data_IF_499852220057
#
_entry.id   IF_499852220057
#
_cell.length_a   1.000
_cell.length_b   1.000
_cell.length_c   1.000
_cell.angle_alpha   90.00
_cell.angle_beta   90.00
_cell.angle_gamma   90.00
#
_symmetry.space_group_name_H-M   'P 1'
#
loop_
_entity.id
_entity.type
_entity.pdbx_description
1 polymer ?
#
# COMPACT_ATOMS: atom_id res chain seq x y z
N UNK A 1 26.42 17.85 -21.54
CA UNK A 1 26.48 16.55 -20.20
C UNK A 1 24.99 16.73 -19.98
N UNK A 2 24.02 17.75 -20.58
CA UNK A 2 22.30 18.01 -19.83
C UNK A 2 21.19 17.31 -20.81
N UNK A 3 21.63 16.59 -22.10
CA UNK A 3 20.91 16.05 -22.66
C UNK A 3 20.37 14.54 -21.90
N UNK A 4 21.51 13.52 -21.27
CA UNK A 4 20.62 12.16 -21.07
C UNK A 4 20.24 12.28 -19.95
N UNK A 5 20.04 13.22 -18.68
CA UNK A 5 18.72 13.36 -17.96
C UNK A 5 17.56 13.30 -18.60
N UNK A 6 17.07 14.63 -19.30
CA UNK A 6 16.02 14.64 -20.03
C UNK A 6 15.45 13.89 -21.35
N UNK A 7 16.58 12.98 -21.60
CA UNK A 7 15.77 11.62 -22.45
C UNK A 7 15.62 10.71 -21.61
N UNK A 8 15.88 10.73 -20.43
CA UNK A 8 15.41 9.57 -19.23
C UNK A 8 13.86 9.99 -18.52
N UNK A 9 13.77 11.43 -18.81
CA UNK A 9 12.17 12.05 -18.03
C UNK A 9 11.84 11.75 -19.13
N UNK A 10 11.81 12.38 -20.55
CA UNK A 10 10.85 12.17 -21.80
C UNK A 10 10.52 10.29 -21.91
N UNK A 11 11.16 9.81 -21.77
CA UNK A 11 10.84 7.99 -21.44
C UNK A 11 10.46 7.49 -20.25
N UNK A 12 10.34 7.77 -19.17
CA UNK A 12 9.76 7.61 -18.02
C UNK A 12 8.52 8.47 -18.12
N UNK A 13 8.43 9.63 -18.51
CA UNK A 13 7.11 10.55 -19.22
C UNK A 13 6.27 9.70 -20.13
N UNK A 14 6.51 9.41 -20.99
CA UNK A 14 6.17 8.61 -22.45
C UNK A 14 5.54 7.06 -21.75
N UNK A 15 6.60 6.40 -20.62
CA UNK A 15 6.50 5.37 -20.74
C UNK A 15 4.97 5.25 -19.38
N UNK A 16 4.94 6.19 -18.54
CA UNK A 16 3.83 6.42 -17.38
C UNK A 16 2.49 6.89 -18.03
N UNK A 17 2.24 7.52 -20.12
CA UNK A 17 1.07 7.66 -20.63
C UNK A 17 0.99 5.96 -21.05
N UNK A 18 1.81 5.54 -21.58
CA UNK A 18 1.19 3.99 -22.34
C UNK A 18 1.18 2.86 -21.19
N UNK A 19 1.79 3.20 -19.87
CA UNK A 19 1.26 2.64 -19.05
C UNK A 19 0.62 2.79 -17.66
N UNK A 20 -0.50 3.78 -17.92
CA UNK A 20 -0.67 4.40 -16.17
C UNK A 20 -1.22 3.66 -14.89
N UNK A 21 -0.71 4.32 -14.06
CA UNK A 21 -1.09 3.75 -12.79
C UNK A 21 -2.60 3.02 -12.03
N UNK A 22 -2.98 2.26 -12.21
CA UNK A 22 -3.93 1.35 -12.25
C UNK A 22 -5.01 1.77 -10.17
N UNK A 23 -4.91 3.22 -10.32
CA UNK A 23 -5.87 3.44 -9.28
C UNK A 23 -7.43 3.37 -9.99
N UNK A 24 -7.95 1.62 -9.66
CA UNK A 24 -9.42 1.54 -9.43
C UNK A 24 -10.00 2.19 -8.28
N UNK A 25 -11.06 2.78 -8.43
CA UNK A 25 -11.91 2.91 -7.36
C UNK A 25 -12.58 1.67 -6.90
N UNK A 26 -12.64 1.55 -5.51
CA UNK A 26 -12.86 0.38 -4.98
C UNK A 26 -14.32 0.71 -4.21
N UNK A 27 -15.30 -0.40 -4.70
CA UNK A 27 -16.58 0.04 -4.33
C UNK A 27 -16.51 -0.51 -2.51
N UNK A 28 -16.86 0.39 -1.56
CA UNK A 28 -16.63 0.55 -0.41
C UNK A 28 -18.07 -0.63 0.39
N UNK A 29 -17.81 -1.64 1.19
CA UNK A 29 -18.79 -2.06 1.98
C UNK A 29 -20.02 -1.06 2.08
N UNK A 30 -21.27 -1.91 2.49
CA UNK A 30 -21.97 -1.45 3.24
C UNK A 30 -22.00 -1.13 4.66
N UNK A 31 -22.87 -0.04 4.97
CA UNK A 31 -22.61 0.18 6.37
C UNK A 31 -23.94 0.39 7.36
N UNK A 32 -24.90 -0.13 7.61
CA UNK A 32 -26.05 0.49 8.12
C UNK A 32 -25.98 1.26 9.57
N UNK A 33 -26.57 2.24 9.34
CA UNK A 33 -25.90 3.37 10.79
C UNK A 33 -27.53 3.72 11.51
N UNK A 34 -27.92 3.57 12.73
CA UNK A 34 -29.10 4.29 13.25
C UNK A 34 -28.92 5.70 13.22
N UNK A 35 -30.43 6.24 13.76
CA UNK A 35 -30.01 8.05 13.29
C UNK A 35 -29.43 8.72 13.98
N UNK A 36 -28.49 8.05 14.87
CA UNK A 36 -27.34 8.97 15.33
C UNK A 36 -26.07 8.55 15.08
N UNK A 37 -25.80 8.03 14.19
CA UNK A 37 -24.72 7.30 13.51
C UNK A 37 -24.12 6.16 13.81
N UNK A 38 -24.68 5.39 14.92
CA UNK A 38 -24.24 4.31 15.79
C UNK A 38 -24.27 3.50 14.39
N UNK A 39 -23.10 2.67 14.18
CA UNK A 39 -22.95 1.41 13.38
C UNK A 39 -24.13 -0.08 13.86
N UNK A 40 -24.89 -0.26 12.76
CA UNK A 40 -25.80 -1.34 13.37
C UNK A 40 -25.88 -2.68 12.84
N UNK A 41 -25.26 -2.64 11.55
CA UNK A 41 -24.44 -3.67 10.88
C UNK A 41 -24.07 -3.18 9.41
N UNK A 42 -22.90 -4.55 9.27
CA UNK A 42 -21.70 -4.27 8.32
C UNK A 42 -21.94 -5.23 7.91
N UNK A 43 -21.92 -5.22 6.12
CA UNK A 43 -22.26 -5.66 4.94
C UNK A 43 -20.38 -5.96 4.06
N UNK A 44 -20.31 -7.17 3.62
CA UNK A 44 -19.26 -7.09 2.85
C UNK A 44 -19.41 -6.33 1.69
N UNK A 45 -18.67 -6.07 0.62
CA UNK A 45 -18.74 -5.96 -0.67
C UNK A 45 -19.44 -6.79 -1.61
N UNK A 46 -19.42 -6.14 -2.89
CA UNK A 46 -20.16 -6.81 -3.82
C UNK A 46 -19.38 -8.43 -4.34
N UNK A 47 -18.10 -8.71 -4.19
CA UNK A 47 -16.99 -9.29 -4.14
C UNK A 47 -16.97 -10.30 -3.04
N UNK A 48 -17.66 -9.96 -1.80
CA UNK A 48 -17.31 -10.76 -1.10
C UNK A 48 -16.51 -10.40 0.37
N UNK A 49 -15.79 -9.02 -0.24
CA UNK A 49 -14.55 -8.65 1.15
C UNK A 49 -15.13 -7.31 1.63
N UNK A 50 -14.99 -6.99 2.96
CA UNK A 50 -14.91 -6.13 4.26
C UNK A 50 -13.78 -5.06 3.79
N UNK A 51 -14.50 -4.24 3.43
CA UNK A 51 -13.70 -2.81 2.81
C UNK A 51 -14.63 -2.02 3.81
N UNK A 52 -14.09 -1.10 5.11
CA UNK A 52 -14.31 -0.78 5.17
C UNK A 52 -13.50 0.86 5.67
N UNK A 53 -13.36 2.16 4.27
CA UNK A 53 -12.77 3.08 4.14
C UNK A 53 -12.48 3.72 5.24
N UNK A 54 -11.21 4.32 5.78
CA UNK A 54 -10.75 5.13 6.91
C UNK A 54 -9.70 6.13 6.35
N UNK A 55 -9.57 7.30 6.55
CA UNK A 55 -8.90 8.65 6.49
C UNK A 55 -7.27 7.93 7.57
N UNK A 56 -6.47 8.94 7.68
CA UNK A 56 -5.53 8.61 8.44
C UNK A 56 -5.75 9.50 9.63
N UNK A 57 -7.09 10.42 10.01
CA UNK A 57 -7.56 10.62 11.13
C UNK A 57 -8.23 9.74 11.81
N UNK A 58 -8.89 8.84 11.45
CA UNK A 58 -9.48 8.01 12.03
C UNK A 58 -8.47 6.54 12.55
N UNK A 59 -7.74 6.85 12.02
CA UNK A 59 -6.54 5.53 13.07
C UNK A 59 -5.74 6.19 13.75
N UNK A 60 -5.20 5.63 15.02
CA UNK A 60 -4.51 5.98 16.07
C UNK A 60 -2.94 6.93 15.57
N UNK A 61 -2.28 7.48 16.31
CA UNK A 61 -1.26 7.97 15.89
C UNK A 61 -0.54 7.07 16.06
N UNK A 62 -0.44 6.14 17.60
CA UNK A 62 0.51 5.15 17.69
C UNK A 62 0.43 3.99 16.66
N UNK A 63 -0.80 3.90 16.33
CA UNK A 63 -0.66 2.61 15.36
C UNK A 63 0.12 3.21 13.98
N UNK A 64 -0.36 4.34 13.82
CA UNK A 64 0.50 4.88 12.25
C UNK A 64 2.05 4.80 12.99
N UNK A 65 2.14 5.51 13.67
CA UNK A 65 3.76 5.03 13.78
C UNK A 65 4.79 4.05 14.19
N UNK A 66 3.77 2.88 14.34
CA UNK A 66 4.31 1.38 14.96
C UNK A 66 4.15 0.85 13.46
N UNK A 67 3.44 1.33 12.66
CA UNK A 67 3.15 0.90 11.19
C UNK A 67 4.60 1.03 10.15
N UNK A 68 4.76 2.64 10.29
CA UNK A 68 5.62 3.11 9.67
C UNK A 68 7.35 2.62 10.08
N UNK A 69 7.09 2.58 11.58
CA UNK A 69 8.38 1.94 12.26
C UNK A 69 8.74 0.37 11.87
N UNK A 70 7.61 -0.12 11.63
CA UNK A 70 8.29 -1.66 11.44
C UNK A 70 7.97 -1.52 9.87
N UNK A 71 7.18 -1.26 9.32
CA UNK A 71 7.23 -1.70 7.50
C UNK A 71 8.50 -0.72 6.76
N UNK A 72 8.70 0.60 7.13
CA UNK A 72 9.07 1.55 6.58
C UNK A 72 9.49 2.90 7.11
N UNK A 73 10.46 2.27 7.79
CA UNK A 73 11.13 3.75 9.00
C UNK A 73 11.45 4.92 8.12
N UNK A 74 11.51 4.88 6.60
CA UNK A 74 11.98 6.04 6.21
C UNK A 74 11.44 6.40 5.06
N UNK A 75 9.95 5.90 5.39
CA UNK A 75 8.97 6.35 4.48
C UNK A 75 8.57 7.70 4.20
N UNK A 76 9.12 8.53 5.42
CA UNK A 76 8.58 10.02 4.97
C UNK A 76 9.88 10.99 3.75
N UNK A 77 10.76 9.63 3.69
CA UNK A 77 11.82 10.59 2.81
C UNK A 77 12.36 9.99 1.71
N UNK A 78 11.84 8.70 1.33
CA UNK A 78 12.86 8.21 0.32
C UNK A 78 11.66 8.54 -1.10
N UNK A 79 11.73 8.27 -2.26
CA UNK A 79 10.90 8.52 -3.34
C UNK A 79 10.44 7.29 -3.83
N UNK A 80 9.88 6.67 -2.91
CA UNK A 80 8.98 5.22 -2.70
C UNK A 80 10.08 3.90 -3.12
N UNK A 81 11.37 4.07 -3.59
CA UNK A 81 12.36 3.19 -3.39
C UNK A 81 13.35 3.50 -2.42
N UNK A 82 13.62 2.41 -1.35
CA UNK A 82 14.66 2.91 -0.69
C UNK A 82 15.75 2.17 -1.19
N UNK A 83 17.02 3.06 -1.77
CA UNK A 83 18.18 2.13 -2.53
C UNK A 83 19.07 1.33 -1.53
N UNK A 84 19.24 1.94 0.05
CA UNK A 84 19.94 0.84 0.46
C UNK A 84 18.85 -0.14 1.37
N UNK A 85 17.92 -0.45 1.30
CA UNK A 85 17.23 -1.43 1.65
C UNK A 85 16.76 -2.41 0.36
N UNK A 86 16.82 -2.14 -0.70
CA UNK A 86 17.38 -2.55 -2.02
C UNK A 86 18.57 -3.50 -2.34
N UNK A 87 19.78 -2.68 -2.06
CA UNK A 87 21.12 -2.99 -1.73
C UNK A 87 21.25 -4.20 -0.31
N UNK A 88 21.12 -4.13 0.22
CA UNK A 88 20.79 -4.88 1.38
C UNK A 88 20.75 -6.19 1.22
N UNK A 89 18.48 -5.95 0.49
CA UNK A 89 18.11 -7.05 0.02
C UNK A 89 18.92 -7.53 -0.90
N UNK A 90 19.34 -7.24 -1.65
CA UNK A 90 20.46 -7.73 -3.11
C UNK A 90 21.50 -8.75 -2.28
N UNK A 91 21.89 -8.10 -1.49
CA UNK A 91 23.22 -8.69 -0.48
C UNK A 91 22.56 -10.02 0.24
N UNK A 92 21.90 -9.81 0.93
CA UNK A 92 21.22 -10.68 1.70
C UNK A 92 20.66 -11.67 0.72
N UNK A 93 19.79 -12.21 -0.24
CA UNK A 93 19.54 -12.86 -1.15
C UNK A 93 20.69 -13.45 -2.23
N UNK A 94 21.91 -12.80 -2.50
CA UNK A 94 22.85 -13.39 -2.95
C UNK A 94 24.18 -14.37 -1.99
N UNK A 95 23.73 -13.64 -0.48
CA UNK A 95 24.61 -14.30 0.20
C UNK A 95 24.21 -15.64 0.85
N UNK A 96 22.51 -16.09 1.07
CA UNK A 96 22.14 -16.85 1.54
C UNK A 96 21.65 -17.60 0.61
N UNK A 97 21.61 -17.62 -0.72
CA UNK A 97 21.32 -18.41 -1.52
C UNK A 97 19.50 -18.73 -2.33
N UNK A 98 18.91 -17.64 -1.57
CA UNK A 98 17.41 -17.56 -1.19
C UNK A 98 16.47 -16.38 -0.71
N UNK A 99 15.54 -16.34 -1.47
CA UNK A 99 14.94 -14.92 -1.31
C UNK A 99 14.39 -14.04 -0.41
N UNK A 100 15.15 -13.82 0.69
CA UNK A 100 15.16 -12.96 2.34
C UNK A 100 14.63 -11.91 1.97
N UNK A 101 13.13 -12.15 1.83
CA UNK A 101 12.33 -10.33 1.22
C UNK A 101 12.24 -9.55 2.48
N UNK A 102 13.66 -8.24 2.57
CA UNK A 102 13.10 -7.32 3.95
C UNK A 102 13.55 -5.91 3.15
N UNK A 103 13.84 -5.53 2.11
CA UNK A 103 13.72 -4.52 1.51
C UNK A 103 12.50 -3.99 0.43
N UNK A 104 11.37 -4.42 0.69
CA UNK A 104 9.85 -3.65 0.31
C UNK A 104 9.80 -2.43 1.34
N UNK A 105 9.54 -1.00 0.21
CA UNK A 105 8.85 -0.08 1.02
C UNK A 105 7.89 -0.41 1.11
N UNK A 106 6.99 0.34 1.99
CA UNK A 106 5.02 0.55 1.69
C UNK A 106 4.78 0.97 0.61
N UNK A 107 5.75 1.81 -0.16
CA UNK A 107 5.07 2.11 -1.41
C UNK A 107 5.03 1.45 -2.23
N UNK A 108 6.04 0.34 -2.20
CA UNK A 108 6.32 -1.02 -2.63
C UNK A 108 5.02 -2.12 -2.63
N UNK A 109 4.75 -1.51 -1.67
CA UNK A 109 3.84 -3.03 -1.05
C UNK A 109 2.25 -2.20 -1.84
N UNK A 110 2.11 -0.97 -1.67
CA UNK A 110 0.95 -0.41 -2.02
C UNK A 110 0.90 -0.75 -4.16
N UNK A 111 1.92 -0.64 -4.28
CA UNK A 111 2.01 -0.92 -5.74
C UNK A 111 2.10 -2.24 -6.18
N UNK A 112 2.18 -3.28 -4.94
CA UNK A 112 1.70 -4.81 -5.67
C UNK A 112 0.10 -5.11 -5.20
N UNK A 113 -0.36 -4.21 -4.11
CA UNK A 113 -1.99 -4.61 -3.71
C UNK A 113 -2.65 -3.73 -4.89
N UNK A 114 -1.92 -2.52 -5.67
CA UNK A 114 -2.77 -2.11 -6.99
C UNK A 114 -2.69 -2.79 -7.90
N UNK A 115 -1.47 -3.31 -8.67
CA UNK A 115 -1.20 -4.19 -9.55
C UNK A 115 -0.16 -5.49 -9.21
N UNK A 116 -1.33 -6.43 -9.10
CA UNK A 116 -0.77 -7.79 -8.75
C UNK A 116 0.17 -8.38 -9.79
N UNK A 117 1.17 -9.13 -9.22
CA UNK A 117 2.20 -9.84 -10.39
C UNK A 117 2.74 -10.99 -9.76
N UNK A 118 3.36 -12.06 -10.47
CA UNK A 118 4.26 -13.00 -9.87
C UNK A 118 5.61 -12.29 -8.87
N UNK A 119 6.31 -13.36 -7.85
CA UNK A 119 7.24 -12.72 -7.31
C UNK A 119 8.29 -13.60 -7.81
N UNK A 120 8.49 -12.58 -9.20
CA UNK A 120 9.85 -13.31 -10.56
C UNK A 120 10.65 -12.02 -10.11
N UNK A 121 11.63 -11.76 -10.85
CA UNK A 121 12.72 -10.40 -10.88
C UNK A 121 12.18 -9.67 -11.80
N UNK A 122 11.08 -10.16 -13.35
CA UNK A 122 10.40 -8.85 -13.70
C UNK A 122 9.16 -8.16 -13.01
N UNK A 123 8.79 -9.49 -12.21
CA UNK A 123 7.45 -8.75 -11.32
C UNK A 123 7.97 -7.82 -10.49
N UNK A 124 9.09 -8.20 -9.99
CA UNK A 124 9.74 -7.26 -9.17
C UNK A 124 10.35 -5.43 -9.52
N UNK A 125 10.75 -5.69 -11.28
CA UNK A 125 11.20 -4.34 -11.68
C UNK A 125 10.30 -3.68 -11.93
N UNK A 126 8.52 -4.63 -12.47
CA UNK A 126 7.30 -3.78 -12.30
C UNK A 126 6.82 -3.01 -11.59
N UNK A 127 7.07 -3.46 -10.21
CA UNK A 127 6.48 -3.11 -8.86
C UNK A 127 7.56 -2.15 -8.30
N UNK A 128 8.90 -1.69 -8.82
CA UNK A 128 9.54 -0.64 -8.41
C UNK A 128 9.36 1.15 -9.62
N UNK A 129 8.94 -0.03 -10.92
CA UNK A 129 8.28 1.10 -11.69
C UNK A 129 6.59 1.61 -10.83
N UNK A 130 6.02 0.77 -10.32
CA UNK A 130 4.46 1.29 -10.02
C UNK A 130 5.30 2.22 -8.65
N UNK A 131 5.98 1.45 -7.73
CA UNK A 131 6.12 2.60 -6.66
C UNK A 131 6.76 3.87 -7.13
N UNK A 132 7.56 4.22 -8.41
CA UNK A 132 8.01 5.52 -8.87
C UNK A 132 6.81 6.15 -9.23
N UNK A 133 5.78 5.56 -9.83
CA UNK A 133 4.94 6.06 -10.45
C UNK A 133 3.85 6.58 -9.24
N UNK A 134 3.82 5.39 -8.22
CA UNK A 134 2.87 6.20 -7.10
C UNK A 134 3.32 7.63 -6.64
N UNK A 135 3.97 7.62 -6.77
CA UNK A 135 5.08 8.73 -5.58
C UNK A 135 5.20 10.42 -6.59
N UNK A 136 5.13 9.84 -8.13
CA UNK A 136 5.19 10.51 -9.00
C UNK A 136 3.69 11.64 -8.85
N UNK A 137 2.59 10.81 -8.60
CA UNK A 137 0.98 11.29 -8.94
C UNK A 137 0.23 11.69 -7.30
N UNK A 138 0.72 10.88 -6.45
CA UNK A 138 0.24 10.73 -4.99
C UNK A 138 1.37 11.35 -4.23
N UNK A 139 1.20 11.82 -2.99
CA UNK A 139 1.55 12.40 -2.12
C UNK A 139 1.45 10.98 -1.03
N UNK A 140 2.83 11.24 0.30
CA UNK A 140 2.57 10.23 0.77
C UNK A 140 1.78 10.05 1.58
N UNK A 141 0.63 10.95 2.36
CA UNK A 141 -0.16 10.50 2.76
C UNK A 141 -1.12 10.09 2.03
N UNK A 142 -1.33 10.41 0.89
CA UNK A 142 -2.89 9.45 -0.12
C UNK A 142 -2.28 8.45 -0.19
N UNK A 143 -0.63 7.83 -0.12
CA UNK A 143 -0.13 6.43 -0.26
C UNK A 143 -0.16 5.73 0.82
N UNK A 144 -0.26 6.52 2.05
CA UNK A 144 -0.22 5.72 3.11
C UNK A 144 -1.80 5.48 3.46
N UNK A 145 -2.67 6.23 3.03
CA UNK A 145 -4.08 6.00 3.11
C UNK A 145 -4.80 4.48 2.13
N UNK A 146 -4.41 5.23 0.98
CA UNK A 146 -4.10 3.69 0.47
C UNK A 146 -3.66 2.18 0.67
N UNK A 147 -2.61 2.38 1.75
CA UNK A 147 -2.01 1.26 2.57
C UNK A 147 -3.11 0.93 3.23
N UNK A 148 -3.49 1.52 3.89
CA UNK A 148 -4.72 1.45 5.42
C UNK A 148 -6.31 1.52 4.82
N UNK A 149 -6.08 1.50 3.86
CA UNK A 149 -7.34 0.73 3.10
C UNK A 149 -7.65 -0.67 2.06
N UNK A 150 -6.37 -0.81 2.02
CA UNK A 150 -5.85 -2.35 0.72
C UNK A 150 -5.12 -3.31 1.86
N UNK A 151 -4.59 -2.62 2.31
CA UNK A 151 -4.03 -4.38 3.01
C UNK A 151 -4.37 -5.15 3.69
N UNK A 152 -3.74 -6.17 3.52
CA UNK A 152 -4.83 -7.93 3.54
C UNK A 152 -4.82 -8.08 4.94
N UNK A 153 -5.58 -8.33 5.71
CA UNK A 153 -5.73 -8.96 7.28
C UNK A 153 -6.01 -9.78 7.73
N UNK A 154 -6.02 -10.98 6.59
CA UNK A 154 -6.48 -12.12 6.80
C UNK A 154 -8.32 -12.69 6.23
N UNK A 155 -8.18 -13.56 5.35
CA UNK A 155 -9.55 -13.86 5.41
C UNK A 155 -10.06 -12.94 3.82
N UNK A 156 -11.38 -12.38 3.72
CA UNK A 156 -11.46 -11.33 3.37
C UNK A 156 -11.58 -10.17 3.87
N UNK A 157 -10.99 -9.89 5.20
CA UNK A 157 -10.72 -8.58 5.76
C UNK A 157 -9.44 -7.61 4.92
N UNK A 158 -9.96 -6.61 4.16
CA UNK A 158 -8.93 -5.38 3.36
C UNK A 158 -9.20 -4.52 4.30
N UNK A 159 -7.88 -3.62 4.53
CA UNK A 159 -8.06 -2.34 5.33
C UNK A 159 -8.27 -2.52 6.64
N UNK A 160 -7.39 -1.70 7.52
CA UNK A 160 -7.40 -1.64 8.85
C UNK A 160 -8.86 -0.88 9.58
N UNK A 161 -10.02 -0.96 8.50
CA UNK A 161 -11.30 -0.64 9.18
C UNK A 161 -12.36 -1.73 9.08
N UNK A 162 -12.11 -2.71 8.31
CA UNK A 162 -12.45 -3.76 8.49
C UNK A 162 -11.35 -4.46 10.02
N UNK A 163 -10.71 -4.46 9.46
CA UNK A 163 -9.89 -4.93 10.68
C UNK A 163 -9.78 -5.00 12.59
N UNK A 164 -10.28 -3.53 12.26
CA UNK A 164 -10.22 -2.83 13.95
C UNK A 164 -11.67 -3.50 13.81
N UNK A 165 -12.74 -3.53 13.24
CA UNK A 165 -14.00 -4.23 13.65
C UNK A 165 -13.78 -5.31 13.60
N UNK A 166 -13.28 -6.39 13.35
CA UNK A 166 -13.42 -7.69 12.92
C UNK A 166 -12.46 -8.06 14.21
N UNK A 167 -11.62 -7.69 14.32
CA UNK A 167 -10.74 -8.40 16.05
C UNK A 167 -10.82 -7.59 16.61
N UNK A 168 -11.56 -6.36 16.95
CA UNK A 168 -11.13 -5.44 18.21
C UNK A 168 -12.73 -5.68 18.69
N UNK A 169 -13.83 -6.00 17.79
CA UNK A 169 -15.04 -5.67 18.57
C UNK A 169 -15.82 -6.35 19.63
N UNK A 170 -15.00 -7.45 20.41
CA UNK A 170 -15.45 -7.87 21.53
C UNK A 170 -15.54 -7.03 23.00
N UNK A 171 -15.54 -5.71 22.60
CA UNK A 171 -15.09 -4.46 23.80
C UNK A 171 -16.59 -3.63 23.33
N UNK A 172 -17.21 -4.20 22.59
CA UNK A 172 -18.51 -3.14 22.24
C UNK A 172 -19.68 -4.29 22.73
N UNK A 173 -19.62 -5.26 23.57
CA UNK A 173 -20.60 -6.23 24.10
C UNK A 173 -20.50 -6.39 25.57
N UNK A 174 -19.67 -5.51 26.10
CA UNK A 174 -19.63 -5.55 27.47
C UNK A 174 -20.51 -4.36 28.41
#
# INVERSE_FOLDING_TARGET
MAAAPFLLFLAAWGADKLWPLPLHEVNPARVVVAQDGTPLWRFADADGIWRYPVTIEDVSPRYLEALINYEDRWFWKHPGVNPFSVARAAWQDLTSGRVISGGSTLTMQVARLLDPHPKTFGGKIRQLWRALQLEWHLSKREILTLYLNRAPFGGTLQGIGAASWAYLRSEEHT
#
